data_IF_594648222654
#
_entry.id   IF_594648222654
#
_cell.length_a   1.000
_cell.length_b   1.000
_cell.length_c   1.000
_cell.angle_alpha   90.00
_cell.angle_beta   90.00
_cell.angle_gamma   90.00
#
_symmetry.space_group_name_H-M   'P 1'
#
loop_
_entity.id
_entity.type
_entity.pdbx_description
1 polymer ?
#
# COMPACT_ATOMS: atom_id res chain seq x y z
N UNK A 1 -2.06 25.24 6.43
CA UNK A 1 -2.63 23.72 6.92
C UNK A 1 -2.69 22.63 6.00
N UNK A 2 -1.90 21.51 6.28
CA UNK A 2 -2.79 20.14 5.72
C UNK A 2 -3.63 19.83 5.72
N UNK A 3 -4.87 20.25 6.91
CA UNK A 3 -5.86 19.61 6.98
C UNK A 3 -7.06 20.56 6.60
N UNK A 4 -6.45 21.93 5.87
CA UNK A 4 -7.23 22.96 5.23
C UNK A 4 -6.90 22.30 3.90
N UNK A 5 -6.06 21.90 3.34
CA UNK A 5 -5.61 21.50 1.93
C UNK A 5 -6.51 19.91 1.52
N UNK A 6 -6.47 19.35 2.60
CA UNK A 6 -7.47 18.02 2.61
C UNK A 6 -8.95 17.96 2.21
N UNK A 7 -9.43 19.54 3.08
CA UNK A 7 -10.87 19.73 3.01
C UNK A 7 -10.69 20.47 1.68
N UNK A 8 -10.30 21.24 1.35
CA UNK A 8 -10.62 22.00 -0.31
C UNK A 8 -10.12 20.83 -1.51
N UNK A 9 -9.84 19.59 -1.50
CA UNK A 9 -9.45 19.10 -2.29
C UNK A 9 -10.77 18.05 -1.82
N UNK A 10 -12.00 17.98 -1.04
CA UNK A 10 -13.26 17.48 -0.78
C UNK A 10 -12.58 15.97 0.50
N UNK A 11 -11.37 15.88 0.82
CA UNK A 11 -11.18 15.09 1.52
C UNK A 11 -11.83 15.20 3.22
N UNK A 12 -11.91 14.69 3.81
CA UNK A 12 -12.19 14.82 5.41
C UNK A 12 -10.85 14.39 6.13
N UNK A 13 -10.32 15.14 7.20
CA UNK A 13 -9.14 15.14 7.72
C UNK A 13 -9.09 13.91 8.76
N UNK A 14 -8.64 13.16 8.63
CA UNK A 14 -8.80 12.18 9.72
C UNK A 14 -7.36 11.68 10.78
N UNK A 15 -7.33 11.72 12.08
CA UNK A 15 -5.87 11.56 12.33
C UNK A 15 -6.49 10.53 13.33
N UNK A 16 -5.11 9.87 13.76
CA UNK A 16 -5.22 8.33 14.45
C UNK A 16 -4.91 8.99 15.74
N UNK A 17 -5.83 8.90 17.22
CA UNK A 17 -5.95 9.39 18.18
C UNK A 17 -4.31 8.67 18.80
N UNK A 18 -3.60 9.51 19.28
CA UNK A 18 -2.73 9.31 20.26
C UNK A 18 -2.61 7.96 20.86
N UNK A 19 -1.34 7.48 21.32
CA UNK A 19 -1.55 5.92 21.62
C UNK A 19 -2.14 4.77 21.35
N UNK A 20 -2.23 5.13 19.55
CA UNK A 20 -4.12 3.91 19.08
C UNK A 20 -2.85 3.09 17.98
N UNK A 21 -2.12 2.59 18.72
CA UNK A 21 -1.16 1.37 17.60
C UNK A 21 -2.16 0.37 16.43
N UNK A 22 -2.97 0.02 17.04
CA UNK A 22 -4.37 -0.70 16.45
C UNK A 22 -4.58 0.12 15.12
N UNK A 23 -4.89 1.46 14.76
CA UNK A 23 -5.23 2.42 14.16
C UNK A 23 -4.04 2.22 12.95
N UNK A 24 -2.93 1.80 13.31
CA UNK A 24 -1.88 1.53 11.85
C UNK A 24 -1.67 0.21 11.63
N UNK A 25 -2.25 -0.72 12.05
CA UNK A 25 -1.90 -1.86 11.69
C UNK A 25 -2.08 -2.54 10.36
N UNK A 26 -3.41 -1.97 9.12
CA UNK A 26 -2.80 -1.98 7.89
C UNK A 26 -1.91 -1.45 7.15
N UNK A 27 -1.38 0.07 7.95
CA UNK A 27 0.06 0.26 7.06
C UNK A 27 0.89 -0.59 7.50
N UNK A 28 1.14 -0.74 8.50
CA UNK A 28 2.28 -1.63 8.98
C UNK A 28 2.27 -3.15 8.66
N UNK A 29 1.21 -3.83 8.17
CA UNK A 29 1.14 -4.96 7.42
C UNK A 29 1.36 -4.84 6.02
N UNK A 30 1.18 -3.94 5.70
CA UNK A 30 1.26 -3.30 4.19
C UNK A 30 2.82 -3.34 4.01
N UNK A 31 3.25 -2.66 4.89
CA UNK A 31 5.06 -2.35 4.81
C UNK A 31 6.09 -3.30 5.07
N UNK A 32 4.92 -4.48 6.03
CA UNK A 32 6.03 -5.81 6.32
C UNK A 32 6.12 -6.53 5.13
N UNK A 33 4.97 -6.77 4.31
CA UNK A 33 4.99 -7.51 3.46
C UNK A 33 5.87 -7.08 2.21
N UNK A 34 5.59 -5.44 1.77
CA UNK A 34 6.29 -5.11 0.69
C UNK A 34 7.98 -5.19 1.07
N UNK A 35 8.38 -4.86 2.47
CA UNK A 35 9.81 -5.34 2.63
C UNK A 35 10.23 -6.56 2.50
N UNK A 36 9.34 -7.68 2.95
CA UNK A 36 9.82 -8.80 2.44
C UNK A 36 9.73 -9.47 1.19
N UNK A 37 8.87 -8.89 0.70
CA UNK A 37 8.63 -9.77 -1.14
C UNK A 37 9.34 -9.39 -2.07
N UNK A 38 9.54 -7.78 -1.91
CA UNK A 38 10.43 -6.91 -3.28
C UNK A 38 11.61 -6.50 -1.99
N UNK A 39 11.66 -5.62 -1.17
CA UNK A 39 13.07 -5.22 -0.66
C UNK A 39 14.01 -6.17 -0.43
N UNK A 40 13.43 -7.13 0.36
CA UNK A 40 14.75 -8.14 1.02
C UNK A 40 15.11 -9.31 -0.16
N UNK A 41 14.43 -9.19 -1.15
CA UNK A 41 14.75 -9.98 -2.55
C UNK A 41 15.87 -9.46 -3.74
N UNK A 42 15.50 -7.70 -3.56
CA UNK A 42 16.45 -7.26 -4.94
C UNK A 42 17.25 -6.30 -3.78
N UNK A 43 18.57 -6.11 -5.24
CA UNK A 43 19.69 -5.29 -4.67
C UNK A 43 19.54 -4.05 -4.49
N UNK A 44 19.88 -3.56 -2.85
CA UNK A 44 19.09 -1.73 -2.97
C UNK A 44 20.61 -1.31 -2.56
N UNK A 45 21.21 -1.12 -3.29
CA UNK A 45 22.56 -0.50 -3.71
C UNK A 45 22.64 1.42 -2.79
N UNK A 46 21.81 1.76 -3.35
CA UNK A 46 21.12 3.26 -2.64
C UNK A 46 20.01 3.61 -3.19
N UNK A 47 18.88 4.82 -2.34
CA UNK A 47 17.99 5.00 -2.14
C UNK A 47 17.28 5.23 -3.68
N UNK A 48 18.35 5.81 -4.46
CA UNK A 48 17.77 6.50 -6.36
C UNK A 48 16.97 5.03 -6.44
N UNK A 49 18.22 4.09 -6.36
CA UNK A 49 18.17 2.99 -7.57
C UNK A 49 16.39 2.58 -6.39
N UNK A 50 16.04 2.53 -5.27
CA UNK A 50 15.14 1.81 -4.26
C UNK A 50 13.90 2.35 -5.25
N UNK A 51 13.79 3.87 -5.16
CA UNK A 51 12.80 4.90 -6.11
C UNK A 51 12.46 4.30 -7.17
N UNK A 52 13.35 4.53 -7.92
CA UNK A 52 13.29 4.13 -8.80
C UNK A 52 12.30 2.58 -9.69
N UNK A 53 12.89 1.83 -8.60
CA UNK A 53 12.10 0.58 -8.58
C UNK A 53 10.54 0.49 -8.04
N UNK A 54 10.46 1.51 -7.26
CA UNK A 54 9.20 1.33 -6.35
C UNK A 54 8.19 1.53 -7.37
N UNK A 55 7.83 1.87 -9.35
CA UNK A 55 6.61 1.60 -9.77
C UNK A 55 6.70 0.56 -10.08
N UNK A 56 7.46 -0.52 -10.41
CA UNK A 56 6.97 -1.58 -10.74
C UNK A 56 6.80 -2.53 -9.93
N UNK A 57 7.67 -3.01 -9.07
CA UNK A 57 7.23 -3.45 -7.49
C UNK A 57 5.96 -3.23 -6.99
N UNK A 58 5.34 -1.81 -7.46
CA UNK A 58 3.54 -1.53 -7.08
C UNK A 58 2.59 -1.75 -8.11
N UNK A 59 3.16 -2.22 -9.00
CA UNK A 59 1.98 -2.55 -10.28
C UNK A 59 2.25 -4.28 -10.55
N UNK A 60 3.57 -4.46 -9.65
CA UNK A 60 3.27 -6.38 -9.50
C UNK A 60 2.67 -6.47 -8.29
N UNK A 61 2.83 -5.30 -7.53
CA UNK A 61 1.82 -5.91 -5.96
C UNK A 61 0.33 -5.44 -6.13
N UNK A 62 -0.13 -4.83 -7.13
CA UNK A 62 -1.46 -4.33 -7.40
C UNK A 62 -2.41 -5.46 -8.37
N UNK A 63 -1.19 -6.06 -9.31
CA UNK A 63 -2.08 -6.64 -10.26
C UNK A 63 -1.39 -8.58 -10.62
N UNK A 64 -0.45 -8.93 -10.13
CA UNK A 64 0.12 -9.59 -9.76
C UNK A 64 0.01 -10.55 -8.71
N UNK A 65 0.39 -9.85 -6.91
CA UNK A 65 0.57 -10.15 -6.06
C UNK A 65 -0.45 -11.39 -5.46
N UNK A 66 -0.44 -12.53 -5.46
CA UNK A 66 -1.31 -13.64 -5.06
C UNK A 66 -1.53 -12.62 -3.14
N UNK A 67 -2.62 -12.49 -2.74
CA UNK A 67 -2.82 -12.10 -1.90
C UNK A 67 -4.14 -13.20 -1.21
N UNK A 68 -3.21 -14.11 0.41
CA UNK A 68 -4.79 -15.15 0.49
C UNK A 68 -5.70 -14.45 1.08
N UNK A 69 -5.53 -12.77 1.77
CA UNK A 69 -6.96 -12.70 2.47
C UNK A 69 -7.79 -12.56 1.12
N UNK A 70 -7.50 -12.39 0.03
CA UNK A 70 -8.43 -12.32 -1.84
C UNK A 70 -8.70 -13.19 -2.21
N UNK A 71 -8.23 -14.98 -1.39
CA UNK A 71 -8.49 -16.16 -2.44
C UNK A 71 -7.41 -16.03 -3.25
N UNK A 72 -6.13 -15.50 -3.07
CA UNK A 72 -4.89 -15.55 -3.81
C UNK A 72 -5.21 -14.98 -5.40
N UNK A 73 -6.19 -13.78 -5.04
CA UNK A 73 -6.50 -12.61 -6.46
C UNK A 73 -5.07 -11.67 -5.68
N UNK A 74 -5.21 -10.62 -6.86
CA UNK A 74 -4.28 -9.54 -7.02
C UNK A 74 -5.43 -8.18 -6.36
N UNK A 75 -4.82 -7.25 -5.90
CA UNK A 75 -6.13 -6.39 -5.31
C UNK A 75 -7.13 -5.95 -6.81
N UNK A 76 -6.21 -5.68 -7.94
CA UNK A 76 -6.98 -4.90 -8.69
C UNK A 76 -8.23 -6.15 -9.62
N UNK A 77 -7.68 -7.37 -9.37
CA UNK A 77 -8.52 -8.54 -9.73
C UNK A 77 -9.80 -8.55 -8.48
N UNK A 78 -8.98 -8.74 -7.26
CA UNK A 78 -10.59 -8.47 -6.33
C UNK A 78 -11.67 -7.32 -6.41
N UNK A 79 -10.61 -6.13 -6.65
CA UNK A 79 -11.96 -4.92 -7.32
C UNK A 79 -12.42 -4.94 -8.30
N UNK A 80 -12.26 -5.45 -9.29
CA UNK A 80 -12.86 -6.01 -10.78
C UNK A 80 -13.71 -6.91 -10.69
N UNK A 81 -14.07 -7.95 -9.83
CA UNK A 81 -14.77 -8.72 -9.67
C UNK A 81 -16.26 -8.01 -8.34
N UNK A 82 -14.93 -7.40 -8.09
CA UNK A 82 -16.24 -6.96 -6.88
C UNK A 82 -17.87 -5.79 -7.87
N UNK A 83 -16.63 -5.07 -8.83
CA UNK A 83 -17.52 -4.13 -9.70
C UNK A 83 -18.64 -4.58 -10.48
N UNK A 84 -18.31 -6.30 -10.51
CA UNK A 84 -19.29 -6.77 -11.79
C UNK A 84 -20.30 -7.40 -10.99
N UNK A 85 -20.71 -7.16 -9.68
CA UNK A 85 -21.75 -7.70 -8.63
C UNK A 85 -22.38 -6.49 -8.53
#
# INVERSE_FOLDING_TARGET
>A
DTKSLLREIGMEPCSTPVRSPQSNGMAEAFVKTFKRDYVSVNPIPDAETVIAQLPLWFEHYNTLHPHKALGYRSPREFLNRQAEV
#
